data_IF_215146776068
#
_entry.id   IF_215146776068
#
_cell.length_a   1.000
_cell.length_b   1.000
_cell.length_c   1.000
_cell.angle_alpha   90.00
_cell.angle_beta   90.00
_cell.angle_gamma   90.00
#
_symmetry.space_group_name_H-M   'P 1'
#
loop_
_entity.id
_entity.type
_entity.pdbx_description
1 polymer ?
#
# COMPACT_ATOMS: atom_id res chain seq x y z
N UNK A 1 29.86 36.51 -13.58
CA UNK A 1 29.41 34.92 -12.85
C UNK A 1 28.21 36.27 -12.61
N UNK A 2 26.88 34.84 -13.20
CA UNK A 2 25.56 35.36 -13.41
C UNK A 2 25.23 34.47 -11.84
N UNK A 3 24.71 35.64 -10.66
CA UNK A 3 23.69 34.75 -9.46
C UNK A 3 21.97 34.35 -9.91
N UNK A 4 21.87 33.20 -10.56
CA UNK A 4 20.82 32.97 -11.13
C UNK A 4 20.17 32.57 -9.59
N UNK A 5 19.12 34.18 -9.27
CA UNK A 5 18.07 33.45 -8.31
C UNK A 5 16.75 32.71 -8.74
N UNK A 6 16.28 31.45 -8.70
CA UNK A 6 15.48 30.53 -9.20
C UNK A 6 14.22 31.35 -8.58
N UNK A 7 13.40 31.74 -9.38
CA UNK A 7 11.84 32.62 -8.96
C UNK A 7 11.22 31.37 -9.71
N UNK A 8 10.67 31.15 -8.38
CA UNK A 8 9.33 29.82 -8.68
C UNK A 8 8.24 30.78 -8.55
N UNK A 9 8.15 31.41 -10.44
CA UNK A 9 6.76 32.12 -10.48
C UNK A 9 5.41 31.64 -10.25
N UNK A 10 5.08 30.25 -9.26
CA UNK A 10 3.81 30.07 -8.28
C UNK A 10 4.06 30.67 -7.59
N UNK A 11 4.81 31.31 -6.93
CA UNK A 11 4.94 31.89 -5.53
C UNK A 11 5.11 33.64 -6.02
N UNK A 12 5.47 33.94 -7.28
CA UNK A 12 5.48 35.55 -7.21
C UNK A 12 4.27 36.42 -7.27
N UNK A 13 3.32 36.70 -6.42
CA UNK A 13 2.07 36.85 -5.95
C UNK A 13 1.61 37.49 -4.74
N UNK A 14 0.89 38.63 -5.14
CA UNK A 14 0.58 39.01 -3.68
C UNK A 14 0.16 37.79 -2.29
N UNK A 15 0.76 38.22 -1.66
CA UNK A 15 0.70 37.00 -0.25
C UNK A 15 -0.82 37.00 0.15
N UNK A 16 -1.15 35.97 0.12
CA UNK A 16 -2.99 36.29 0.85
C UNK A 16 -2.64 36.98 2.04
N UNK A 17 -3.68 37.44 2.40
CA UNK A 17 -3.50 38.16 3.46
C UNK A 17 -4.96 37.72 4.67
N UNK A 18 -5.74 36.82 3.90
CA UNK A 18 -6.85 36.06 4.74
C UNK A 18 -7.08 34.77 4.65
N UNK A 19 -7.22 34.16 5.91
CA UNK A 19 -7.15 32.56 5.78
C UNK A 19 -8.17 31.97 4.63
N UNK A 20 -8.91 32.32 4.50
CA UNK A 20 -9.56 31.62 3.23
C UNK A 20 -9.10 31.58 1.91
N UNK A 21 -7.83 32.64 1.30
CA UNK A 21 -7.22 32.56 0.58
C UNK A 21 -6.69 31.49 0.20
N UNK A 22 -6.72 30.66 1.29
CA UNK A 22 -5.15 29.34 1.21
C UNK A 22 -6.31 28.12 1.42
N UNK A 23 -7.33 28.36 2.38
CA UNK A 23 -8.13 27.41 2.12
C UNK A 23 -8.94 25.95 1.00
N UNK A 24 -8.18 25.14 0.76
CA UNK A 24 -8.93 24.15 -0.22
C UNK A 24 -9.97 23.18 0.30
N UNK A 25 -10.60 23.16 -0.30
CA UNK A 25 -11.83 21.95 0.50
C UNK A 25 -12.45 20.76 -0.91
N UNK A 26 -11.32 20.77 -1.76
CA UNK A 26 -11.01 19.75 -2.81
C UNK A 26 -9.28 19.50 -3.10
N UNK A 27 -9.36 18.65 -3.86
CA UNK A 27 -10.16 17.09 -3.66
C UNK A 27 -10.52 16.77 -2.71
N UNK A 28 -11.88 16.47 -2.09
CA UNK A 28 -12.12 15.96 -0.73
C UNK A 28 -10.84 14.38 -1.12
N UNK A 29 -10.88 13.80 0.55
CA UNK A 29 -10.41 12.68 0.57
C UNK A 29 -11.17 11.53 0.65
N UNK A 30 -10.60 10.39 0.43
CA UNK A 30 -11.50 9.04 0.31
C UNK A 30 -11.58 8.61 1.54
N UNK A 31 -13.25 8.72 2.33
CA UNK A 31 -13.23 8.14 3.76
C UNK A 31 -12.71 6.41 3.66
N UNK A 32 -11.75 6.67 4.46
CA UNK A 32 -11.53 4.80 5.01
C UNK A 32 -11.58 4.55 6.27
N UNK A 33 -12.64 3.58 6.63
CA UNK A 33 -12.34 2.68 7.90
C UNK A 33 -11.15 1.97 8.26
N UNK A 34 -10.62 2.54 9.90
CA UNK A 34 -9.55 1.92 10.04
C UNK A 34 -9.78 0.70 10.89
N UNK A 35 -8.62 0.11 10.99
CA UNK A 35 -8.79 -1.54 11.71
C UNK A 35 -9.43 -1.26 12.77
N UNK A 36 -10.17 -2.36 12.65
CA UNK A 36 -11.18 -2.27 14.16
C UNK A 36 -10.11 -4.43 14.75
N UNK A 37 -9.88 -4.51 15.87
CA UNK A 37 -9.16 -5.59 16.60
C UNK A 37 -8.27 -6.29 15.62
N UNK A 38 -7.21 -5.72 14.75
CA UNK A 38 -6.45 -6.30 13.79
C UNK A 38 -6.88 -6.51 12.38
N UNK A 39 -7.88 -6.21 12.02
CA UNK A 39 -8.64 -5.85 10.64
C UNK A 39 -8.31 -5.27 9.69
N UNK A 40 -7.42 -5.94 8.51
CA UNK A 40 -7.29 -4.79 7.40
C UNK A 40 -8.55 -3.36 7.46
N UNK A 41 -7.86 -1.90 6.95
CA UNK A 41 -8.96 -1.02 6.53
C UNK A 41 -9.73 -1.18 5.62
N UNK A 42 -11.01 -0.28 5.13
CA UNK A 42 -11.98 -1.18 4.37
C UNK A 42 -11.54 -0.99 2.72
N UNK A 43 -10.60 -0.04 2.84
CA UNK A 43 -9.86 -0.63 1.14
C UNK A 43 -8.99 -1.40 0.65
N UNK A 44 -8.17 -2.08 1.87
CA UNK A 44 -7.21 -2.25 1.87
C UNK A 44 -7.22 -4.37 1.03
N UNK A 45 -6.95 -4.49 0.07
CA UNK A 45 -6.81 -6.23 -0.22
C UNK A 45 -6.39 -6.91 0.46
N UNK A 46 -7.02 -8.05 0.84
CA UNK A 46 -6.71 -9.03 1.91
C UNK A 46 -5.83 -9.78 1.22
N UNK A 47 -4.48 -10.04 1.44
CA UNK A 47 -3.33 -10.99 1.08
C UNK A 47 -3.37 -12.06 1.65
N UNK A 48 -3.97 -12.28 3.01
CA UNK A 48 -3.92 -13.29 4.06
C UNK A 48 -4.89 -13.35 5.18
N UNK A 49 -5.60 -14.36 5.42
CA UNK A 49 -6.66 -13.74 6.63
C UNK A 49 -6.59 -15.05 7.17
N UNK A 50 -5.93 -16.12 7.28
CA UNK A 50 -5.84 -17.53 8.22
C UNK A 50 -6.51 -18.34 7.34
N UNK A 51 -7.21 -18.23 5.97
CA UNK A 51 -7.82 -19.34 5.95
C UNK A 51 -7.16 -20.11 4.43
N UNK A 52 -6.86 -19.35 3.54
CA UNK A 52 -6.19 -19.75 2.15
C UNK A 52 -5.16 -18.92 1.95
N UNK A 53 -4.38 -19.91 1.17
CA UNK A 53 -3.01 -19.32 0.42
C UNK A 53 -3.46 -19.02 -1.10
N UNK A 54 -4.76 -18.90 -1.50
CA UNK A 54 -4.86 -18.41 -2.68
C UNK A 54 -4.66 -17.39 -3.67
N UNK A 55 -4.17 -16.27 -3.00
CA UNK A 55 -3.50 -14.90 -3.29
C UNK A 55 -2.19 -15.21 -3.60
N UNK A 56 -1.51 -16.24 -3.03
CA UNK A 56 -0.17 -16.96 -3.31
C UNK A 56 0.26 -17.59 -4.21
N UNK A 57 1.19 -17.85 -4.95
CA UNK A 57 1.79 -18.58 -6.03
C UNK A 57 3.35 -19.03 -5.62
N UNK A 58 4.03 -20.39 -6.24
CA UNK A 58 5.35 -20.09 -6.44
C UNK A 58 5.92 -19.60 -7.01
N UNK A 59 7.01 -18.93 -7.05
CA UNK A 59 8.01 -18.05 -7.67
C UNK A 59 8.51 -19.14 -8.84
N UNK A 60 9.14 -20.26 -8.65
CA UNK A 60 9.61 -21.18 -9.37
C UNK A 60 8.40 -21.41 -10.39
N UNK A 61 6.95 -21.68 -10.03
CA UNK A 61 6.08 -21.86 -11.54
C UNK A 61 5.08 -21.26 -10.49
N UNK A 62 4.36 -20.35 -11.30
CA UNK A 62 3.43 -18.95 -10.70
C UNK A 62 2.18 -19.69 -11.40
N UNK A 63 1.69 -20.93 -12.04
CA UNK A 63 0.76 -22.06 -12.08
C UNK A 63 0.50 -22.85 -10.72
N UNK A 64 1.48 -23.02 -10.04
CA UNK A 64 1.44 -23.34 -9.11
C UNK A 64 0.94 -23.31 -7.73
N UNK A 65 0.18 -23.53 -6.84
CA UNK A 65 0.08 -22.57 -5.75
C UNK A 65 1.11 -22.94 -4.64
N UNK A 66 0.98 -21.74 -3.84
CA UNK A 66 2.49 -22.07 -2.65
C UNK A 66 2.79 -22.45 -1.93
N UNK A 67 3.81 -23.26 -1.91
CA UNK A 67 3.96 -24.96 -1.41
C UNK A 67 4.26 -24.43 -0.17
N UNK A 68 4.24 -23.12 1.00
CA UNK A 68 4.11 -23.59 2.44
C UNK A 68 2.63 -23.96 3.02
N UNK A 69 2.91 -23.83 4.36
CA UNK A 69 1.89 -25.07 5.35
C UNK A 69 0.75 -23.66 5.03
N UNK A 70 0.08 -24.24 5.73
CA UNK A 70 -1.29 -23.58 6.64
C UNK A 70 -1.89 -23.90 7.98
N UNK A 71 -1.83 -23.44 9.02
CA UNK A 71 -2.09 -24.83 10.01
C UNK A 71 -2.64 -23.46 11.33
N UNK A 72 -3.33 -23.51 11.63
CA UNK A 72 -3.63 -22.57 12.98
C UNK A 72 -4.36 -21.54 12.69
N UNK A 73 -4.57 -20.78 11.35
CA UNK A 73 -4.69 -19.60 11.14
C UNK A 73 -3.11 -18.97 10.55
N UNK A 74 -2.19 -19.36 10.47
CA UNK A 74 -1.09 -19.03 10.13
C UNK A 74 -0.37 -19.58 8.95
N UNK A 75 0.36 -18.95 7.99
CA UNK A 75 1.66 -19.25 6.69
C UNK A 75 2.61 -19.56 7.36
N UNK A 76 3.32 -20.87 7.13
CA UNK A 76 4.19 -21.33 7.89
C UNK A 76 5.11 -21.66 6.82
N UNK A 77 6.86 -21.17 6.44
CA UNK A 77 7.53 -21.61 5.63
C UNK A 77 7.87 -23.03 5.49
N UNK A 78 7.79 -23.99 4.30
CA UNK A 78 7.62 -25.71 4.53
C UNK A 78 9.76 -25.34 3.69
N UNK A 79 10.25 -26.11 4.65
CA UNK A 79 11.72 -26.32 4.17
C UNK A 79 11.69 -26.79 2.76
N UNK A 80 12.89 -26.16 2.49
CA UNK A 80 12.85 -26.52 0.80
C UNK A 80 12.20 -26.80 -0.12
N UNK A 81 11.25 -25.73 -0.08
CA UNK A 81 10.09 -25.33 -0.85
C UNK A 81 10.34 -24.24 -1.89
N UNK A 82 10.82 -23.06 -1.54
CA UNK A 82 11.46 -21.94 -1.45
C UNK A 82 10.39 -20.72 -1.57
N UNK A 83 10.87 -19.63 -2.28
CA UNK A 83 9.62 -18.47 -2.04
C UNK A 83 8.59 -18.40 -2.67
N UNK A 84 7.30 -17.56 -2.11
CA UNK A 84 6.02 -17.25 -2.77
C UNK A 84 6.01 -15.90 -3.27
N UNK A 85 5.19 -15.54 -4.11
CA UNK A 85 4.59 -14.60 -4.35
C UNK A 85 3.09 -13.76 -4.80
N UNK A 86 2.43 -13.10 -4.75
CA UNK A 86 1.26 -12.72 -4.90
C UNK A 86 1.07 -12.80 -5.85
N UNK A 87 -0.17 -13.50 -6.45
CA UNK A 87 -0.72 -13.56 -7.82
C UNK A 87 -0.93 -11.74 -8.23
N UNK A 88 -1.06 -10.72 -7.67
CA UNK A 88 -1.51 -9.64 -7.97
C UNK A 88 0.04 -9.44 -8.28
N UNK A 89 0.26 -7.82 -8.93
CA UNK A 89 1.20 -6.77 -9.09
C UNK A 89 0.80 -5.57 -8.66
N UNK A 90 1.76 -4.84 -7.66
CA UNK A 90 1.80 -3.97 -7.35
C UNK A 90 2.44 -2.78 -7.49
N UNK A 91 1.87 -1.46 -7.84
CA UNK A 91 3.31 -0.50 -7.55
C UNK A 91 3.52 0.07 -6.10
N UNK A 92 3.15 1.59 -5.98
CA UNK A 92 3.19 1.79 -4.84
C UNK A 92 2.07 1.56 -4.01
N UNK A 93 2.57 1.50 -2.40
CA UNK A 93 1.20 0.41 -1.46
C UNK A 93 1.91 1.18 -0.16
N UNK A 94 0.57 0.74 0.84
CA UNK A 94 0.67 0.35 1.85
C UNK A 94 0.67 -0.93 2.48
N UNK A 95 1.92 -1.22 3.23
CA UNK A 95 1.46 -3.15 3.43
C UNK A 95 1.57 -3.21 4.96
N UNK A 96 0.55 -4.13 5.46
CA UNK A 96 0.79 -4.72 6.26
C UNK A 96 1.28 -6.00 7.13
N UNK A 97 2.23 -6.60 7.43
CA UNK A 97 2.60 -8.34 7.56
C UNK A 97 3.12 -8.74 8.92
N UNK A 98 2.40 -9.38 9.60
CA UNK A 98 2.79 -10.46 10.88
C UNK A 98 3.08 -11.75 11.09
#
# INVERSE_FOLDING_TARGET
MINGVIVHEEYAGEEPTKPEATEFYEPQVPKVTPNVNGEPPSDAIVLFDGSSLDNWVSTKDTTQAAPWHLYGGVMTVKDKSGDIQTKQHFGDIQLHVE
#
